data_IF_436699342669
#
_entry.id   IF_436699342669
#
_cell.length_a   1.000
_cell.length_b   1.000
_cell.length_c   1.000
_cell.angle_alpha   90.00
_cell.angle_beta   90.00
_cell.angle_gamma   90.00
#
_symmetry.space_group_name_H-M   'P 1'
#
loop_
_entity.id
_entity.type
_entity.pdbx_description
1 polymer ?
#
# COMPACT_ATOMS: atom_id res chain seq x y z
N UNK A 1 22.06 -20.30 31.96
CA UNK A 1 22.14 -20.64 30.59
C UNK A 1 20.39 -21.33 30.39
N UNK A 2 19.67 -19.96 29.44
CA UNK A 2 18.19 -20.42 29.75
C UNK A 2 18.58 -21.11 28.39
N UNK A 3 18.20 -22.39 28.41
CA UNK A 3 17.94 -23.61 26.90
C UNK A 3 16.36 -23.06 26.25
N UNK A 4 16.54 -22.15 25.25
CA UNK A 4 14.96 -22.39 24.58
C UNK A 4 14.65 -23.79 24.08
N UNK A 5 13.74 -24.55 24.36
CA UNK A 5 13.09 -25.39 23.25
C UNK A 5 11.66 -24.86 22.21
N UNK A 6 11.56 -25.28 21.04
CA UNK A 6 10.60 -24.88 20.47
C UNK A 6 9.28 -25.83 20.86
N UNK A 7 8.56 -24.72 21.15
CA UNK A 7 7.33 -25.73 21.11
C UNK A 7 5.93 -25.03 20.37
N UNK A 8 6.04 -25.31 19.21
CA UNK A 8 4.70 -24.75 18.66
C UNK A 8 4.02 -26.39 17.97
N UNK A 9 3.14 -26.75 18.59
CA UNK A 9 2.31 -27.47 18.10
C UNK A 9 1.21 -27.29 17.36
N UNK A 10 0.93 -27.01 16.07
CA UNK A 10 0.37 -26.92 14.60
C UNK A 10 1.24 -26.95 13.24
N UNK A 11 0.44 -27.89 12.41
CA UNK A 11 0.87 -28.14 11.09
C UNK A 11 0.45 -26.78 10.41
N UNK A 12 1.96 -26.15 9.54
CA UNK A 12 2.44 -24.93 9.08
C UNK A 12 1.05 -24.64 8.31
N UNK A 13 0.50 -23.46 8.32
CA UNK A 13 -0.73 -23.39 7.21
C UNK A 13 -0.99 -23.82 5.97
N UNK A 14 0.47 -23.61 5.24
CA UNK A 14 0.77 -24.61 3.95
C UNK A 14 0.39 -25.53 3.92
N UNK A 15 0.66 -26.06 5.08
CA UNK A 15 0.38 -27.89 5.09
C UNK A 15 -1.19 -28.60 5.34
N UNK A 16 -1.79 -26.76 5.57
CA UNK A 16 -2.70 -27.12 5.78
C UNK A 16 -3.74 -26.80 4.73
N UNK A 17 -3.52 -25.96 3.88
CA UNK A 17 -4.05 -24.96 2.21
C UNK A 17 -3.61 -25.65 1.09
N UNK A 18 -2.23 -26.70 1.30
CA UNK A 18 -1.40 -27.16 -0.09
C UNK A 18 -1.45 -25.80 -0.99
N UNK A 19 -1.37 -24.80 -0.80
CA UNK A 19 -0.62 -23.59 -1.74
C UNK A 19 1.00 -24.15 -2.32
N UNK A 20 1.14 -23.95 -3.37
CA UNK A 20 2.46 -24.00 -4.11
C UNK A 20 2.91 -22.40 -4.06
N UNK A 21 2.48 -21.62 -3.72
CA UNK A 21 2.88 -19.87 -4.35
C UNK A 21 2.24 -19.25 -2.92
N UNK A 22 3.07 -18.51 -2.21
CA UNK A 22 2.45 -17.37 -1.20
C UNK A 22 3.53 -16.19 -2.00
N UNK A 23 2.40 -14.83 -2.01
CA UNK A 23 2.73 -13.94 -2.47
C UNK A 23 2.29 -12.97 -1.61
N UNK A 24 2.45 -11.70 -1.49
CA UNK A 24 2.44 -10.17 -0.98
C UNK A 24 1.78 -9.13 -1.95
N UNK A 25 0.54 -8.79 -1.94
CA UNK A 25 0.11 -7.98 -2.35
C UNK A 25 -0.11 -6.43 -1.88
N UNK A 26 1.13 -5.19 -2.05
CA UNK A 26 0.68 -4.21 -1.19
C UNK A 26 -0.06 -3.40 -1.90
N UNK A 27 -1.03 -3.04 -1.26
CA UNK A 27 -2.26 -1.66 -1.65
C UNK A 27 -1.94 -0.52 -1.27
N UNK A 28 -1.47 0.61 -1.42
CA UNK A 28 -1.73 1.94 -0.82
C UNK A 28 -2.14 2.96 -1.93
N UNK A 29 -2.30 4.13 -0.87
CA UNK A 29 -2.42 5.50 -1.58
C UNK A 29 -1.13 6.12 -1.96
N UNK A 30 -0.73 7.06 -2.94
CA UNK A 30 0.47 7.78 -2.96
C UNK A 30 -0.25 9.46 -2.95
N UNK A 31 0.28 10.40 -2.65
CA UNK A 31 0.31 11.42 -2.81
C UNK A 31 1.67 11.84 -3.54
N UNK A 32 1.80 13.19 -4.32
CA UNK A 32 2.76 13.64 -4.90
C UNK A 32 3.81 14.45 -3.78
N UNK A 33 2.76 15.02 -2.68
CA UNK A 33 3.27 15.74 -1.57
C UNK A 33 3.91 14.49 -0.75
N UNK A 34 4.65 15.73 0.23
CA UNK A 34 5.36 14.62 1.04
C UNK A 34 4.01 14.14 2.18
N UNK A 35 4.60 13.41 2.72
CA UNK A 35 3.35 12.88 4.36
C UNK A 35 3.41 13.95 5.21
N UNK A 36 4.81 15.44 5.68
CA UNK A 36 4.36 15.75 6.48
C UNK A 36 3.83 17.10 5.38
N UNK A 37 3.99 17.41 4.51
CA UNK A 37 2.62 18.22 3.69
C UNK A 37 1.32 17.87 3.91
N UNK A 38 0.83 16.46 3.48
CA UNK A 38 0.02 15.73 3.77
C UNK A 38 -0.71 15.99 5.00
N UNK A 39 -0.30 15.71 6.61
CA UNK A 39 -0.17 15.93 7.45
C UNK A 39 -0.33 17.38 7.76
N UNK A 40 0.23 18.44 7.57
CA UNK A 40 0.11 19.73 7.80
C UNK A 40 -1.27 20.18 7.39
N UNK A 41 -1.60 20.10 5.74
CA UNK A 41 -3.34 20.34 5.41
C UNK A 41 -4.25 19.60 6.27
N UNK A 42 -4.08 18.37 7.05
CA UNK A 42 -5.10 17.84 7.42
C UNK A 42 -5.38 18.44 8.55
N UNK A 43 -4.03 18.71 9.75
CA UNK A 43 -4.19 19.42 10.95
C UNK A 43 -4.61 20.86 10.59
N UNK A 44 -4.49 21.73 9.81
CA UNK A 44 -4.56 23.07 9.46
C UNK A 44 -5.87 23.27 9.58
N UNK A 45 -6.48 24.15 10.56
CA UNK A 45 -7.82 24.46 11.48
C UNK A 45 -8.98 24.94 9.83
N UNK A 46 -8.25 25.78 8.86
CA UNK A 46 -8.73 26.11 8.17
C UNK A 46 -8.99 25.13 6.91
N UNK A 47 -8.90 23.56 6.85
CA UNK A 47 -8.65 22.77 5.64
C UNK A 47 -10.09 21.85 6.89
N UNK A 48 -10.47 21.67 8.35
CA UNK A 48 -11.63 21.15 8.78
C UNK A 48 -11.72 19.35 8.78
N UNK A 49 -10.14 19.01 8.74
CA UNK A 49 -9.61 17.59 9.24
C UNK A 49 -9.86 17.20 7.87
N UNK A 50 -9.80 17.49 6.91
CA UNK A 50 -10.46 16.89 5.58
C UNK A 50 -9.40 16.60 5.12
N UNK A 51 -8.88 14.81 5.08
CA UNK A 51 -7.72 14.45 4.33
C UNK A 51 -7.92 14.42 2.55
N UNK A 52 -6.53 15.42 1.95
CA UNK A 52 -7.23 15.70 0.94
C UNK A 52 -7.16 13.61 -0.10
N UNK A 53 -7.52 13.93 -1.57
CA UNK A 53 -7.62 12.70 -2.08
C UNK A 53 -6.72 12.41 -2.10
N UNK A 54 -5.74 11.12 -2.41
CA UNK A 54 -4.98 10.77 -3.25
C UNK A 54 -4.81 10.99 -4.53
N UNK A 55 -3.52 11.27 -5.10
CA UNK A 55 -3.19 11.28 -6.27
C UNK A 55 -3.28 10.32 -7.39
N UNK A 56 -2.72 8.82 -6.98
CA UNK A 56 -3.29 7.80 -7.11
C UNK A 56 -3.23 6.47 -6.10
N UNK A 57 -3.30 5.11 -7.05
CA UNK A 57 -3.13 4.42 -5.73
C UNK A 57 -1.96 3.43 -6.73
N UNK A 58 -1.22 2.99 -5.49
CA UNK A 58 -0.05 2.20 -5.80
C UNK A 58 -0.01 0.78 -5.35
N UNK A 59 0.55 -0.20 -6.71
CA UNK A 59 0.23 -1.78 -5.97
C UNK A 59 1.63 -1.96 -5.77
N UNK A 60 2.50 -2.73 -4.86
CA UNK A 60 3.59 -2.87 -4.32
C UNK A 60 4.25 -1.86 -4.97
N UNK A 61 4.13 -0.63 -4.76
CA UNK A 61 4.67 0.41 -5.05
C UNK A 61 4.80 0.82 -6.10
N UNK A 62 3.96 0.31 -7.11
CA UNK A 62 4.02 1.30 -8.69
C UNK A 62 2.55 1.98 -8.65
N UNK A 63 2.51 3.04 -9.03
CA UNK A 63 1.33 3.51 -9.32
C UNK A 63 1.12 4.55 -10.97
N UNK A 64 0.26 5.15 -11.80
CA UNK A 64 -0.37 5.96 -12.27
C UNK A 64 -1.05 6.78 -11.96
N UNK A 65 -0.37 8.22 -12.49
CA UNK A 65 -1.35 9.63 -12.73
C UNK A 65 -1.50 10.32 -14.18
N UNK A 66 -2.46 10.74 -14.45
CA UNK A 66 -2.99 11.30 -15.48
C UNK A 66 -2.35 12.57 -15.80
N UNK A 67 -1.03 12.83 -16.07
CA UNK A 67 -0.27 14.32 -15.78
C UNK A 67 -1.24 15.42 -16.40
N UNK A 68 -2.22 15.08 -17.62
CA UNK A 68 -2.85 16.26 -18.13
C UNK A 68 -3.84 16.84 -16.85
N UNK A 69 -3.89 15.99 -15.51
CA UNK A 69 -4.53 16.92 -14.27
C UNK A 69 -3.33 17.04 -13.32
N UNK A 70 -2.51 17.30 -13.74
CA UNK A 70 -1.19 18.15 -12.82
C UNK A 70 -1.73 19.72 -13.01
N UNK A 71 -1.57 20.28 -11.47
CA UNK A 71 -1.51 21.34 -11.08
C UNK A 71 -0.81 22.66 -11.83
N UNK A 72 -0.27 23.89 -12.58
CA UNK A 72 0.61 24.37 -12.57
C UNK A 72 1.68 25.06 -11.09
N UNK A 73 0.61 25.06 -9.94
CA UNK A 73 1.21 25.51 -8.87
C UNK A 73 2.04 24.34 -7.94
N UNK A 74 2.07 22.96 -8.72
CA UNK A 74 2.86 22.05 -8.22
C UNK A 74 3.41 20.97 -9.43
N UNK A 75 4.70 21.39 -9.86
CA UNK A 75 4.93 20.90 -10.98
C UNK A 75 5.10 19.30 -10.43
N UNK A 76 5.07 18.07 -11.19
CA UNK A 76 5.69 16.61 -11.14
C UNK A 76 6.67 16.22 -12.58
N UNK A 77 7.43 15.60 -12.50
CA UNK A 77 8.43 15.13 -13.57
C UNK A 77 7.12 13.65 -13.96
N UNK A 78 6.57 13.64 -14.64
CA UNK A 78 6.24 12.78 -15.77
C UNK A 78 6.89 11.95 -16.39
N UNK A 79 6.90 10.62 -16.29
CA UNK A 79 7.06 9.80 -16.89
C UNK A 79 6.51 8.78 -17.00
N UNK A 80 6.59 7.92 -18.43
CA UNK A 80 5.99 6.89 -18.98
C UNK A 80 6.29 5.88 -18.44
N UNK A 81 6.33 4.70 -17.62
CA UNK A 81 6.17 3.63 -16.40
C UNK A 81 5.28 2.78 -17.40
N UNK A 82 5.95 0.84 -17.60
CA UNK A 82 4.90 0.13 -17.14
C UNK A 82 4.95 -0.76 -16.40
N UNK A 83 3.58 -0.80 -15.87
CA UNK A 83 2.97 -1.65 -14.79
C UNK A 83 3.83 -2.23 -14.43
N UNK A 84 3.73 -3.20 -13.58
CA UNK A 84 4.19 -4.55 -13.05
C UNK A 84 3.11 -5.31 -13.34
N UNK A 85 2.50 -6.49 -13.86
CA UNK A 85 1.46 -7.29 -13.73
C UNK A 85 1.60 -8.53 -12.38
N UNK A 86 0.89 -8.47 -11.88
CA UNK A 86 0.58 -9.75 -10.97
C UNK A 86 1.09 -10.87 -11.78
N UNK A 87 1.56 -11.92 -11.54
CA UNK A 87 1.96 -13.58 -12.29
C UNK A 87 1.48 -13.87 -11.00
N UNK A 88 1.19 -14.78 -11.24
CA UNK A 88 0.37 -16.41 -10.68
C UNK A 88 1.23 -17.28 -11.29
N UNK A 89 2.36 -18.35 -10.69
CA UNK A 89 2.66 -18.87 -11.18
C UNK A 89 2.33 -20.44 -10.70
N UNK A 90 1.69 -20.63 -9.82
CA UNK A 90 1.14 -21.29 -8.73
C UNK A 90 0.37 -21.97 -9.58
N UNK A 91 -0.27 -23.19 -9.36
CA UNK A 91 -1.88 -23.78 -9.36
C UNK A 91 -2.59 -23.36 -8.49
N UNK A 92 -1.74 -23.49 -6.84
CA UNK A 92 -2.69 -22.70 -5.64
C UNK A 92 -1.69 -21.41 -5.47
N UNK A 93 -2.05 -20.37 -5.39
CA UNK A 93 -1.69 -19.34 -4.90
C UNK A 93 -2.19 -18.61 -3.62
N UNK A 94 -1.65 -18.42 -2.66
CA UNK A 94 -1.90 -17.45 -1.39
C UNK A 94 -1.71 -16.47 -1.77
N UNK A 95 -2.19 -15.50 -2.01
CA UNK A 95 -2.19 -13.97 -1.95
C UNK A 95 -2.78 -13.53 -0.83
N UNK A 96 -1.40 -12.27 0.06
CA UNK A 96 -2.06 -11.49 0.80
C UNK A 96 -2.09 -10.41 0.81
N UNK A 97 -3.36 -9.86 0.45
CA UNK A 97 -3.39 -8.52 0.69
C UNK A 97 -3.13 -7.76 1.73
N UNK A 98 -2.40 -6.68 1.85
CA UNK A 98 -1.95 -5.85 2.48
C UNK A 98 -2.30 -4.38 2.00
N UNK A 99 -3.26 -3.76 2.59
CA UNK A 99 -3.47 -2.23 3.24
C UNK A 99 -2.22 -1.62 3.71
N UNK A 100 -1.83 -0.78 3.16
CA UNK A 100 -0.62 0.29 3.44
C UNK A 100 -1.03 1.71 3.13
N UNK A 101 -2.12 1.96 2.75
CA UNK A 101 -2.80 3.05 3.13
C UNK A 101 -2.92 3.80 3.71
N UNK A 102 -2.64 5.37 3.58
CA UNK A 102 -3.01 5.82 5.07
C UNK A 102 -4.67 6.01 5.32
N UNK A 103 -4.83 5.57 6.15
CA UNK A 103 -6.12 5.85 6.59
C UNK A 103 -6.43 7.23 7.94
N UNK A 104 -6.80 7.91 7.62
CA UNK A 104 -7.22 8.71 9.10
C UNK A 104 -8.59 9.46 9.24
N UNK A 105 -9.19 8.34 9.80
CA UNK A 105 -10.53 8.59 9.92
C UNK A 105 -10.31 9.46 11.82
N UNK A 106 -10.94 10.57 12.15
CA UNK A 106 -11.56 11.04 13.41
C UNK A 106 -12.56 10.31 13.50
N UNK A 107 -12.40 9.66 14.73
CA UNK A 107 -13.17 8.85 15.26
C UNK A 107 -14.34 10.07 15.73
N UNK A 108 -15.46 10.38 15.74
CA UNK A 108 -16.66 11.15 15.92
C UNK A 108 -17.65 10.25 16.26
#
# INVERSE_FOLDING_TARGET
>A
MIKLGPFVSGSSEKAIFEYDEDLALMIGDWYHRSAQEVQDYYTEATNFGLEPAPDSIVINGQGAFNCSMEIPARPIECKSMKMQQLRLGGEFTRLRIINTGLVAYPDL
#
